data_IF_813102465113
#
_entry.id   IF_813102465113
#
_cell.length_a   1.000
_cell.length_b   1.000
_cell.length_c   1.000
_cell.angle_alpha   90.00
_cell.angle_beta   90.00
_cell.angle_gamma   90.00
#
_symmetry.space_group_name_H-M   'P 1'
#
loop_
_entity.id
_entity.type
_entity.pdbx_description
1 polymer ?
#
# COMPACT_ATOMS: atom_id res chain seq x y z
N UNK A 1 -0.13 -12.60 -30.41
CA UNK A 1 -1.32 -14.00 -30.45
C UNK A 1 -2.87 -13.47 -29.70
N UNK A 2 -3.18 -13.27 -31.35
CA UNK A 2 -4.98 -13.14 -31.12
C UNK A 2 -5.33 -14.19 -30.34
N UNK A 3 -6.60 -13.81 -29.19
CA UNK A 3 -7.50 -14.35 -28.41
C UNK A 3 -8.18 -15.18 -29.59
N UNK A 4 -8.14 -16.63 -28.78
CA UNK A 4 -8.57 -17.82 -30.01
C UNK A 4 -9.64 -18.03 -29.80
N UNK A 5 -10.38 -18.50 -31.34
CA UNK A 5 -12.05 -18.40 -30.72
C UNK A 5 -11.89 -19.85 -30.90
N UNK A 6 -12.60 -20.24 -29.45
CA UNK A 6 -12.55 -21.43 -28.76
C UNK A 6 -14.30 -22.23 -29.27
N UNK A 7 -14.53 -23.21 -28.66
CA UNK A 7 -15.83 -24.12 -29.04
C UNK A 7 -16.85 -23.23 -28.19
N UNK A 8 -16.69 -22.58 -27.32
CA UNK A 8 -17.61 -21.60 -26.87
C UNK A 8 -17.59 -20.02 -27.14
N UNK A 9 -17.26 -19.59 -28.49
CA UNK A 9 -16.98 -18.64 -28.93
C UNK A 9 -15.62 -17.83 -28.63
N UNK A 10 -15.69 -16.41 -28.46
CA UNK A 10 -14.01 -15.23 -28.81
C UNK A 10 -14.17 -14.76 -27.58
N UNK A 11 -12.49 -14.51 -26.97
CA UNK A 11 -11.88 -14.10 -25.98
C UNK A 11 -11.50 -12.76 -26.56
N UNK A 12 -12.36 -11.72 -25.78
CA UNK A 12 -11.56 -10.02 -26.02
C UNK A 12 -10.93 -9.36 -24.90
N UNK A 13 -9.70 -9.08 -24.60
CA UNK A 13 -9.31 -8.35 -23.59
C UNK A 13 -9.78 -6.94 -23.79
N UNK A 14 -10.45 -5.81 -23.05
CA UNK A 14 -10.49 -4.78 -23.39
C UNK A 14 -9.57 -3.58 -22.97
N UNK A 15 -8.88 -2.32 -23.55
CA UNK A 15 -8.56 -1.32 -23.25
C UNK A 15 -8.66 -0.79 -21.81
N UNK A 16 -9.06 -1.31 -21.30
CA UNK A 16 -9.98 -0.67 -19.93
C UNK A 16 -9.08 -1.78 -18.74
N UNK A 17 -9.55 -3.01 -19.15
CA UNK A 17 -8.57 -3.90 -18.11
C UNK A 17 -7.34 -4.14 -17.90
N UNK A 18 -6.66 -4.02 -19.60
CA UNK A 18 -5.05 -3.75 -19.11
C UNK A 18 -4.89 -2.35 -19.01
N UNK A 19 -5.67 -1.67 -18.57
CA UNK A 19 -5.21 -0.58 -18.05
C UNK A 19 -4.97 -0.80 -16.05
N UNK A 20 -6.41 -1.74 -15.69
CA UNK A 20 -6.26 -1.90 -14.09
C UNK A 20 -5.09 -2.41 -13.93
N UNK A 21 -4.72 -3.61 -14.68
CA UNK A 21 -3.47 -4.71 -14.29
C UNK A 21 -2.29 -3.52 -14.37
N UNK A 22 -2.07 -2.43 -15.41
CA UNK A 22 -0.78 -1.84 -15.13
C UNK A 22 -1.16 -1.00 -13.80
N UNK A 23 -2.41 -0.09 -13.71
CA UNK A 23 -2.33 0.13 -12.25
C UNK A 23 -2.42 -0.52 -11.06
N UNK A 24 -2.81 -1.54 -11.27
CA UNK A 24 -2.28 -2.85 -9.78
C UNK A 24 -1.08 -3.07 -9.82
N UNK A 25 -0.56 -3.39 -11.09
CA UNK A 25 0.86 -3.20 -10.80
C UNK A 25 2.33 -2.43 -10.19
N UNK A 26 1.27 -0.95 -10.79
CA UNK A 26 2.43 0.42 -10.09
C UNK A 26 1.98 0.28 -8.62
N UNK A 27 0.55 -0.01 -8.27
CA UNK A 27 0.51 0.31 -6.56
C UNK A 27 1.21 -0.95 -5.89
N UNK A 28 1.41 -2.19 -6.27
CA UNK A 28 1.93 -2.78 -5.72
C UNK A 28 3.54 -2.92 -5.71
N UNK A 29 4.16 -2.24 -6.62
CA UNK A 29 5.34 -1.70 -6.96
C UNK A 29 5.59 -0.87 -5.54
N UNK A 30 5.05 0.46 -5.36
CA UNK A 30 4.98 1.16 -4.25
C UNK A 30 4.68 0.87 -3.09
N UNK A 31 3.58 -0.46 -2.75
CA UNK A 31 3.51 -0.98 -1.50
C UNK A 31 2.23 0.40 -0.84
N UNK A 32 1.47 0.55 -1.72
CA UNK A 32 0.13 1.17 -1.62
C UNK A 32 -0.40 0.35 -0.67
N UNK A 33 -1.07 0.99 0.14
CA UNK A 33 -2.16 -0.54 0.69
C UNK A 33 -3.79 -0.12 -0.51
N UNK A 34 -4.22 -1.46 -0.95
CA UNK A 34 -5.23 -0.87 -2.08
C UNK A 34 -6.68 -0.50 -1.28
N UNK A 35 -6.27 -0.70 -0.47
CA UNK A 35 -7.89 0.20 0.31
C UNK A 35 -7.64 1.65 0.60
N UNK A 36 -6.96 1.86 0.63
CA UNK A 36 -6.60 3.40 0.44
C UNK A 36 -7.21 4.05 -0.69
N UNK A 37 -8.74 4.63 -0.98
CA UNK A 37 -9.37 5.29 -2.03
C UNK A 37 -8.53 6.50 -2.31
N UNK A 38 -7.59 6.93 -1.81
CA UNK A 38 -6.78 7.91 -2.72
C UNK A 38 -5.52 7.65 -3.03
N UNK A 39 -4.64 6.56 -3.13
CA UNK A 39 -3.75 6.09 -3.54
C UNK A 39 -4.38 5.73 -4.89
N UNK A 40 -5.08 4.71 -5.15
CA UNK A 40 -6.17 4.28 -6.24
C UNK A 40 -6.12 5.64 -7.15
N UNK A 41 -6.95 6.48 -6.86
CA UNK A 41 -6.95 8.19 -7.81
C UNK A 41 -5.97 8.35 -8.31
N UNK A 42 -4.98 8.55 -7.34
CA UNK A 42 -3.45 8.98 -7.59
C UNK A 42 -3.08 8.13 -8.95
N UNK A 43 -2.76 6.88 -8.36
CA UNK A 43 -2.60 5.88 -9.59
C UNK A 43 -3.16 6.07 -10.62
N UNK A 44 -4.29 6.18 -10.62
CA UNK A 44 -5.33 6.44 -12.23
C UNK A 44 -4.78 7.24 -13.14
N UNK A 45 -4.40 8.49 -12.68
CA UNK A 45 -3.96 10.00 -13.06
C UNK A 45 -2.40 9.62 -13.31
N UNK A 46 -1.45 9.03 -12.48
CA UNK A 46 -0.28 8.58 -12.90
C UNK A 46 0.29 8.02 -14.12
N UNK A 47 -1.11 6.62 -14.13
CA UNK A 47 -0.24 5.75 -15.50
C UNK A 47 -1.63 6.05 -16.63
N UNK A 48 -0.91 6.53 -17.29
CA UNK A 48 -0.97 6.42 -19.17
C UNK A 48 -0.78 5.12 -20.01
N UNK A 49 -1.65 4.99 -20.78
CA UNK A 49 -1.45 3.99 -21.71
C UNK A 49 -2.21 4.34 -23.21
N UNK A 50 -1.44 3.49 -23.66
CA UNK A 50 -1.76 3.79 -25.14
C UNK A 50 -1.44 2.47 -26.02
N UNK A 51 -2.46 1.98 -26.72
CA UNK A 51 -2.45 1.36 -26.88
C UNK A 51 -2.65 0.97 -28.60
N UNK A 52 -1.62 0.72 -29.10
CA UNK A 52 -1.49 0.75 -30.89
C UNK A 52 -1.91 -0.63 -30.92
N UNK A 53 -2.76 -0.78 -32.66
CA UNK A 53 -3.00 -1.58 -32.93
C UNK A 53 -1.75 -2.17 -34.47
N UNK A 54 -0.98 -2.98 -34.31
CA UNK A 54 -0.50 -2.78 -36.07
C UNK A 54 -1.29 -3.14 -36.83
N UNK A 55 -0.54 -3.24 -38.32
CA UNK A 55 -1.67 -3.17 -39.90
C UNK A 55 -1.77 -4.70 -39.87
N UNK A 56 -0.84 -5.57 -39.17
CA UNK A 56 -0.55 -6.77 -38.91
C UNK A 56 -1.50 -7.88 -37.85
N UNK A 57 -2.00 -7.11 -37.06
CA UNK A 57 -3.37 -7.55 -36.34
C UNK A 57 -3.23 -7.24 -35.15
N UNK A 58 -1.56 -7.10 -34.91
CA UNK A 58 -1.06 -7.28 -33.53
C UNK A 58 -0.91 -6.15 -32.64
N UNK A 59 -1.48 -6.69 -31.40
CA UNK A 59 -1.78 -5.48 -29.82
C UNK A 59 -0.51 -5.38 -29.88
N UNK A 60 0.01 -4.49 -29.59
CA UNK A 60 1.17 -3.51 -28.45
C UNK A 60 0.84 -2.69 -27.71
N UNK A 61 1.37 -2.87 -26.28
CA UNK A 61 0.79 -1.45 -25.73
C UNK A 61 2.19 -0.41 -25.30
N UNK A 62 2.12 0.62 -25.02
CA UNK A 62 3.09 1.43 -24.51
C UNK A 62 2.50 2.04 -23.29
N UNK A 63 3.31 1.65 -22.09
CA UNK A 63 2.91 2.70 -20.94
C UNK A 63 3.36 3.65 -20.85
N UNK A 64 3.29 5.02 -20.24
CA UNK A 64 3.94 6.21 -19.48
C UNK A 64 3.23 6.07 -18.37
N UNK A 65 4.12 6.23 -17.24
CA UNK A 65 4.27 6.71 -16.15
C UNK A 65 4.65 7.45 -15.38
N UNK A 66 3.69 8.45 -14.74
CA UNK A 66 4.19 9.86 -14.06
C UNK A 66 4.55 9.86 -12.39
N UNK A 67 5.39 9.21 -11.87
CA UNK A 67 5.33 8.70 -10.27
C UNK A 67 6.64 10.02 -9.55
N UNK A 68 6.59 9.60 -8.25
CA UNK A 68 7.07 10.43 -7.22
C UNK A 68 8.22 9.11 -6.63
N UNK A 69 9.29 10.03 -6.50
CA UNK A 69 10.59 8.67 -5.73
C UNK A 69 10.56 9.45 -4.21
N UNK A 70 11.15 8.53 -3.31
CA UNK A 70 12.03 8.55 -2.50
C UNK A 70 13.10 9.37 -2.18
N UNK A 71 13.18 10.22 -1.61
CA UNK A 71 14.61 10.82 -1.22
C UNK A 71 15.45 9.90 -1.02
N UNK A 72 16.51 9.75 -1.33
CA UNK A 72 17.64 9.04 -0.89
C UNK A 72 18.12 7.52 -1.34
N UNK A 73 17.00 7.06 -2.95
CA UNK A 73 16.63 6.12 -3.49
C UNK A 73 17.55 6.49 -4.55
N UNK A 74 18.60 5.15 -5.44
CA UNK A 74 18.94 5.43 -7.13
C UNK A 74 17.96 5.35 -7.75
N UNK A 75 17.54 6.63 -8.63
CA UNK A 75 16.30 6.77 -9.09
C UNK A 75 16.47 5.58 -10.61
N UNK A 76 17.94 5.86 -11.20
CA UNK A 76 17.74 4.47 -12.17
C UNK A 76 17.43 2.72 -12.07
N UNK A 77 18.21 2.80 -10.69
CA UNK A 77 17.86 1.48 -10.28
C UNK A 77 16.35 1.37 -9.58
N UNK A 78 15.58 2.53 -9.53
CA UNK A 78 14.03 2.26 -8.81
C UNK A 78 13.43 2.04 -10.27
N UNK A 79 13.63 3.12 -11.43
CA UNK A 79 12.84 3.21 -12.53
C UNK A 79 12.92 1.51 -13.57
N UNK A 80 14.49 1.33 -13.23
CA UNK A 80 14.63 0.25 -14.10
C UNK A 80 13.58 -1.26 -13.55
N UNK A 81 13.47 -1.01 -11.96
CA UNK A 81 12.68 -2.00 -11.45
C UNK A 81 11.16 -2.04 -11.76
N UNK A 82 10.47 -0.62 -11.75
CA UNK A 82 9.31 -0.79 -11.94
C UNK A 82 8.70 -1.00 -13.59
N UNK A 83 9.91 -0.24 -14.52
CA UNK A 83 9.71 -0.49 -15.82
C UNK A 83 9.58 -2.44 -16.35
N UNK A 84 10.76 -2.83 -15.70
CA UNK A 84 10.39 -4.41 -15.32
C UNK A 84 9.24 -5.01 -14.51
N UNK A 85 8.98 -4.76 -13.99
CA UNK A 85 7.77 -5.47 -12.97
C UNK A 85 6.65 -4.69 -13.89
N UNK A 86 6.32 -4.02 -14.36
CA UNK A 86 4.94 -3.40 -15.11
C UNK A 86 5.06 -4.22 -16.67
N UNK A 87 6.16 -4.43 -16.90
CA UNK A 87 6.12 -4.82 -18.31
C UNK A 87 5.83 -6.47 -18.55
N UNK A 88 6.80 -6.98 -17.11
CA UNK A 88 6.60 -8.62 -16.99
C UNK A 88 4.51 -8.79 -16.53
N UNK A 89 4.14 -8.21 -15.46
CA UNK A 89 2.90 -8.40 -15.35
C UNK A 89 1.87 -8.07 -16.67
N UNK A 90 1.97 -6.78 -17.57
CA UNK A 90 1.10 -6.70 -18.13
C UNK A 90 1.03 -8.11 -19.41
N UNK A 91 2.30 -7.99 -19.50
CA UNK A 91 2.72 -9.12 -20.87
C UNK A 91 2.23 -10.55 -20.41
N UNK A 92 2.46 -10.59 -18.97
CA UNK A 92 1.72 -12.30 -18.63
C UNK A 92 0.57 -12.01 -18.35
N UNK A 93 -0.41 -11.50 -17.71
CA UNK A 93 -2.15 -11.12 -17.13
C UNK A 93 -2.78 -10.92 -18.46
N UNK A 94 -2.14 -10.53 -19.60
CA UNK A 94 -3.29 -9.64 -20.60
C UNK A 94 -2.05 -10.80 -21.85
N UNK A 95 -0.86 -11.07 -21.93
CA UNK A 95 -0.83 -11.41 -22.97
C UNK A 95 -0.47 -11.08 -24.51
N UNK A 96 -0.65 -9.44 -24.27
CA UNK A 96 -0.08 -8.76 -25.00
C UNK A 96 1.33 -8.47 -24.95
N UNK A 97 2.14 -7.77 -26.13
CA UNK A 97 3.30 -7.50 -26.09
C UNK A 97 3.78 -6.19 -25.79
N UNK A 98 4.55 -5.55 -24.77
CA UNK A 98 4.46 -4.67 -24.24
C UNK A 98 5.60 -3.72 -25.22
N UNK A 99 5.35 -2.54 -26.09
CA UNK A 99 6.29 -2.13 -27.37
C UNK A 99 7.28 -1.27 -26.44
N UNK A 100 7.29 -0.10 -25.60
CA UNK A 100 7.62 0.51 -24.73
C UNK A 100 7.06 0.58 -22.97
N UNK A 101 8.00 1.11 -22.26
CA UNK A 101 7.61 1.32 -20.49
C UNK A 101 8.46 2.52 -20.76
N UNK A 102 7.66 3.91 -20.91
CA UNK A 102 8.19 5.73 -20.32
C UNK A 102 7.97 5.70 -18.62
N UNK A 103 9.24 5.52 -18.41
CA UNK A 103 9.02 6.75 -16.56
C UNK A 103 9.68 8.02 -16.39
N UNK A 104 8.88 8.87 -16.22
CA UNK A 104 8.64 10.34 -15.87
C UNK A 104 8.58 10.43 -14.43
N UNK A 105 10.01 11.26 -13.31
CA UNK A 105 9.65 11.57 -12.37
C UNK A 105 9.49 12.82 -12.12
N UNK A 106 8.08 13.12 -11.37
CA UNK A 106 7.47 14.51 -11.75
C UNK A 106 8.15 14.88 -10.25
N UNK A 107 8.28 14.43 -8.86
CA UNK A 107 8.96 14.91 -7.82
C UNK A 107 9.83 13.76 -6.92
N UNK A 108 10.49 14.00 -5.72
CA UNK A 108 10.97 13.61 -4.90
C UNK A 108 10.46 14.24 -3.57
N UNK A 109 9.84 13.26 -2.67
CA UNK A 109 9.57 13.25 -1.54
C UNK A 109 10.66 12.66 -0.59
N UNK A 110 10.74 13.46 0.56
CA UNK A 110 11.43 12.92 2.14
C UNK A 110 10.08 12.27 2.62
N UNK A 111 9.69 10.84 3.30
CA UNK A 111 9.43 10.55 4.36
C UNK A 111 9.36 11.69 5.48
N UNK A 112 8.68 12.06 5.94
CA UNK A 112 9.05 12.79 7.33
C UNK A 112 9.18 11.90 8.57
N UNK A 113 10.03 11.57 8.97
CA UNK A 113 10.60 10.77 9.88
C UNK A 113 9.47 10.72 11.05
N UNK A 114 8.33 9.91 11.32
CA UNK A 114 7.96 9.44 12.33
C UNK A 114 8.59 9.52 13.72
N UNK A 115 8.62 10.26 14.70
CA UNK A 115 9.71 10.14 15.63
C UNK A 115 9.78 8.46 16.07
N UNK A 116 10.62 8.09 16.35
CA UNK A 116 10.66 6.53 17.05
C UNK A 116 11.05 6.98 18.21
N UNK A 117 9.54 5.97 18.48
CA UNK A 117 9.02 5.53 19.83
C UNK A 117 10.20 4.55 20.16
N UNK A 118 11.15 5.05 21.12
CA UNK A 118 12.02 4.39 21.95
C UNK A 118 11.16 3.19 22.97
N UNK A 119 11.20 2.21 22.01
CA UNK A 119 10.74 1.11 23.16
C UNK A 119 12.03 1.10 24.54
N UNK A 120 12.08 2.04 25.31
CA UNK A 120 12.94 1.19 26.25
C UNK A 120 12.37 0.00 27.26
N UNK A 121 13.59 -1.12 26.50
CA UNK A 121 13.10 -2.30 27.42
C UNK A 121 14.68 -2.37 28.26
N UNK A 122 14.70 -2.27 29.45
CA UNK A 122 15.58 -2.71 30.12
C UNK A 122 14.55 -3.67 31.26
N UNK A 123 15.48 -4.32 31.19
CA UNK A 123 15.38 -5.79 31.97
C UNK A 123 15.76 -5.43 33.53
N UNK A 124 15.25 -5.35 34.58
CA UNK A 124 15.84 -5.57 36.02
C UNK A 124 15.84 -7.14 36.40
N UNK A 125 16.77 -7.71 36.77
CA UNK A 125 16.83 -8.98 37.53
C UNK A 125 16.36 -9.21 38.66
N UNK A 126 16.02 -10.64 39.03
CA UNK A 126 15.61 -11.35 40.22
C UNK A 126 16.16 -10.36 41.76
N UNK A 127 14.88 -10.49 42.31
CA UNK A 127 15.42 -10.97 43.93
C UNK A 127 14.28 -11.74 44.32
N UNK A 128 14.91 -12.77 44.60
CA UNK A 128 13.77 -14.30 45.83
C UNK A 128 13.72 -13.78 47.22
N UNK A 129 12.97 -13.50 47.78
CA UNK A 129 12.58 -13.99 49.28
C UNK A 129 11.09 -14.18 49.70
N UNK A 130 10.99 -15.59 50.18
CA UNK A 130 10.02 -16.06 50.34
C UNK A 130 8.39 -15.96 51.30
N UNK A 131 7.23 -16.46 51.01
CA UNK A 131 6.07 -15.45 51.50
C UNK A 131 5.89 -16.49 53.16
N UNK A 132 5.25 -15.40 53.77
CA UNK A 132 4.09 -15.98 55.00
C UNK A 132 3.28 -14.93 55.34
N UNK A 133 2.29 -14.52 54.91
CA UNK A 133 0.34 -14.78 55.38
C UNK A 133 0.28 -14.30 56.47
N UNK A 134 -0.10 -13.07 56.89
CA UNK A 134 -1.31 -13.37 58.31
C UNK A 134 -2.66 -11.97 57.97
N UNK A 135 -3.30 -12.75 58.92
CA UNK A 135 -4.78 -12.16 58.31
C UNK A 135 -5.69 -11.23 59.60
N UNK A 136 -6.61 -10.33 59.05
CA UNK A 136 -7.33 -10.05 59.57
C UNK A 136 -7.55 -8.61 60.72
N UNK A 137 -7.96 -7.63 60.68
CA UNK A 137 -8.98 -6.90 60.95
C UNK A 137 -9.41 -5.47 60.02
N UNK A 138 -10.47 -5.98 60.26
CA UNK A 138 -12.36 -5.24 60.61
C UNK A 138 -12.11 -3.88 60.78
N UNK A 139 -13.46 -3.29 60.30
CA UNK A 139 -14.37 -2.42 61.04
C UNK A 139 -14.57 -1.24 60.05
N UNK A 140 -15.29 -0.94 59.28
CA UNK A 140 -17.05 -0.87 59.72
C UNK A 140 -16.95 0.28 60.77
N UNK A 141 -17.29 1.53 59.90
CA UNK A 141 -18.21 2.52 60.91
C UNK A 141 -18.94 3.44 59.36
N UNK A 142 -19.78 3.50 58.60
CA UNK A 142 -20.16 4.71 58.05
C UNK A 142 -21.26 5.13 58.85
N UNK A 143 -21.02 6.23 59.73
CA UNK A 143 -22.16 6.46 59.90
C UNK A 143 -21.67 8.40 60.37
N UNK A 144 -21.98 9.40 59.83
CA UNK A 144 -22.95 10.05 60.40
C UNK A 144 -23.99 11.17 59.02
N UNK A 145 -24.83 11.16 58.91
CA UNK A 145 -25.54 12.64 58.40
C UNK A 145 -25.69 13.82 59.24
N UNK A 146 -25.44 15.24 59.21
CA UNK A 146 -26.55 16.18 58.94
C UNK A 146 -25.93 17.55 59.53
N UNK A 147 -26.44 18.58 59.56
CA UNK A 147 -27.41 19.62 58.91
C UNK A 147 -26.98 20.57 58.27
N UNK A 148 -28.23 21.41 57.73
CA UNK A 148 -28.14 22.83 58.11
C UNK A 148 -27.88 23.46 56.76
N UNK A 149 -28.16 23.42 55.43
CA UNK A 149 -29.35 25.08 55.66
C UNK A 149 -28.82 26.39 55.70
N UNK A 150 -28.82 27.55 54.89
CA UNK A 150 -30.14 27.54 54.57
C UNK A 150 -29.71 29.08 53.13
N UNK A 151 -30.89 28.95 51.78
CA UNK A 151 -31.17 30.47 51.42
C UNK A 151 -30.15 31.27 50.95
N UNK A 152 -30.93 31.89 49.69
CA UNK A 152 -30.63 32.82 49.16
C UNK A 152 -30.79 32.81 47.39
#
# INVERSE_FOLDING_TARGET
MDFEETDLGRIEISEAVIRDIAIHSYMEFLKFDPKEGKARKEAKSTVDIDLDEKVDGTKTVKINVNTKIKYGVSIPSYARKMQEKLKNDVESFSGIKVEDVSITIEDVYEEAQKPAVIEEEEEFESVEAKPELEEMASQDSTVEEEDREKEG
#
